data_IF_857364784633
#
_entry.id   IF_857364784633
#
_cell.length_a   1.000
_cell.length_b   1.000
_cell.length_c   1.000
_cell.angle_alpha   90.00
_cell.angle_beta   90.00
_cell.angle_gamma   90.00
#
_symmetry.space_group_name_H-M   'P 1'
#
loop_
_entity.id
_entity.type
_entity.pdbx_description
1 polymer ?
#
# COMPACT_ATOMS: atom_id res chain seq x y z
N UNK A 1 -18.27 -11.37 -20.80
CA UNK A 1 -17.88 -10.19 -20.43
C UNK A 1 -16.93 -9.68 -20.93
N UNK A 2 -16.77 -8.52 -20.85
CA UNK A 2 -15.53 -7.63 -21.33
C UNK A 2 -14.99 -6.70 -20.28
N UNK A 3 -14.29 -6.84 -19.75
CA UNK A 3 -13.49 -6.13 -18.58
C UNK A 3 -12.23 -5.25 -19.19
N UNK A 4 -12.10 -4.33 -18.56
CA UNK A 4 -10.95 -2.71 -18.64
C UNK A 4 -10.88 -2.60 -17.04
N UNK A 5 -9.07 -3.03 -17.07
CA UNK A 5 -8.33 -2.83 -15.64
C UNK A 5 -7.92 -1.40 -15.66
N UNK A 6 -8.47 -0.61 -14.75
CA UNK A 6 -7.72 0.72 -15.05
C UNK A 6 -6.56 0.29 -13.24
N UNK A 7 -4.96 0.69 -13.78
CA UNK A 7 -4.03 0.61 -12.83
C UNK A 7 -3.07 1.75 -12.62
N UNK A 8 -2.88 1.42 -11.60
CA UNK A 8 -1.69 2.41 -10.75
C UNK A 8 -0.15 1.96 -11.12
N UNK A 9 -0.08 0.59 -11.06
CA UNK A 9 0.88 0.20 -12.06
C UNK A 9 1.16 -0.93 -12.91
N UNK A 10 2.47 -1.15 -13.51
CA UNK A 10 2.24 -2.06 -14.84
C UNK A 10 2.47 -3.44 -13.95
N UNK A 11 1.60 -4.54 -14.45
CA UNK A 11 1.99 -5.74 -13.26
C UNK A 11 3.09 -6.32 -14.34
N UNK A 12 4.16 -6.89 -13.12
CA UNK A 12 5.48 -7.35 -13.50
C UNK A 12 5.38 -8.05 -14.79
N UNK A 13 4.38 -9.77 -14.77
CA UNK A 13 4.33 -10.55 -15.77
C UNK A 13 3.76 -9.55 -17.04
N UNK A 14 3.15 -8.71 -17.05
CA UNK A 14 2.74 -7.88 -17.94
C UNK A 14 4.12 -7.12 -19.00
N UNK A 15 4.68 -6.10 -17.58
CA UNK A 15 6.38 -5.37 -18.03
C UNK A 15 7.32 -6.01 -18.41
N UNK A 16 6.90 -7.86 -18.06
CA UNK A 16 8.52 -8.48 -18.65
C UNK A 16 8.01 -8.93 -20.53
N UNK A 17 6.94 -8.96 -20.80
CA UNK A 17 6.47 -9.21 -22.28
C UNK A 17 6.34 -8.20 -23.31
N UNK A 18 6.32 -6.61 -22.60
CA UNK A 18 6.68 -5.53 -22.92
C UNK A 18 7.65 -4.37 -22.70
N UNK A 19 8.99 -5.89 -22.49
CA UNK A 19 10.45 -5.19 -22.40
C UNK A 19 10.69 -3.83 -21.67
N UNK A 20 9.87 -4.02 -20.33
CA UNK A 20 9.44 -2.82 -19.16
C UNK A 20 9.99 -3.16 -17.67
N UNK A 21 10.26 -2.30 -17.28
CA UNK A 21 10.77 -2.42 -15.58
C UNK A 21 9.12 -2.43 -15.22
N UNK A 22 9.12 -3.19 -14.32
CA UNK A 22 8.04 -3.77 -14.10
C UNK A 22 8.34 -3.29 -12.35
N UNK A 23 6.59 -2.62 -11.66
CA UNK A 23 6.61 -2.53 -10.33
C UNK A 23 6.68 -3.26 -9.26
N UNK A 24 7.00 -3.30 -8.50
CA UNK A 24 7.59 -4.74 -7.26
C UNK A 24 5.80 -3.98 -6.34
N UNK A 25 5.60 -3.16 -6.38
CA UNK A 25 4.47 -2.07 -5.93
C UNK A 25 3.09 -3.25 -5.90
N UNK A 26 1.82 -2.89 -5.62
CA UNK A 26 0.99 -3.85 -6.59
C UNK A 26 1.16 -5.50 -6.71
N UNK A 27 1.37 -6.01 -5.72
CA UNK A 27 1.94 -7.61 -6.12
C UNK A 27 0.94 -8.16 -6.36
N UNK A 28 -0.41 -7.93 -5.55
CA UNK A 28 -1.51 -8.63 -5.21
C UNK A 28 -2.31 -8.81 -6.63
N UNK A 29 -2.00 -7.66 -7.40
CA UNK A 29 -2.59 -7.50 -9.29
C UNK A 29 -2.33 -9.24 -9.61
N UNK A 30 -0.74 -9.39 -9.72
CA UNK A 30 -0.64 -11.02 -10.19
C UNK A 30 -1.03 -11.55 -10.21
N UNK A 31 -1.55 -12.11 -9.00
CA UNK A 31 -2.37 -12.97 -8.58
C UNK A 31 -3.69 -13.20 -9.16
N UNK A 32 -4.65 -12.10 -9.07
CA UNK A 32 -5.80 -12.12 -9.68
C UNK A 32 -5.34 -12.13 -11.10
N UNK A 33 -4.78 -11.66 -11.94
CA UNK A 33 -4.40 -11.31 -13.33
C UNK A 33 -4.40 -12.75 -13.77
N UNK A 34 -2.92 -13.45 -13.19
CA UNK A 34 -2.59 -15.32 -13.64
C UNK A 34 -3.70 -16.01 -13.78
N UNK A 35 -5.10 -15.42 -12.75
CA UNK A 35 -6.20 -16.40 -12.51
C UNK A 35 -7.28 -15.97 -13.62
N UNK A 36 -7.59 -14.34 -13.87
CA UNK A 36 -8.72 -14.47 -14.77
C UNK A 36 -8.21 -13.99 -16.10
N UNK A 37 -7.24 -14.24 -16.56
CA UNK A 37 -6.54 -14.36 -18.35
C UNK A 37 -7.06 -15.95 -18.50
N UNK A 38 -7.50 -16.99 -17.83
CA UNK A 38 -7.53 -18.05 -17.55
C UNK A 38 -9.56 -18.53 -17.92
N UNK A 39 -9.92 -17.67 -17.55
CA UNK A 39 -11.20 -17.62 -17.52
C UNK A 39 -12.15 -17.47 -19.30
N UNK A 40 -12.40 -18.62 -19.76
CA UNK A 40 -12.73 -18.34 -20.98
C UNK A 40 -13.94 -17.64 -21.30
N UNK A 41 -14.89 -17.41 -20.24
CA UNK A 41 -16.28 -16.48 -20.57
C UNK A 41 -15.65 -14.74 -20.47
N UNK A 42 -14.18 -14.76 -20.33
CA UNK A 42 -13.92 -13.21 -20.01
C UNK A 42 -12.59 -12.92 -20.70
N UNK A 43 -12.83 -11.78 -21.14
CA UNK A 43 -11.59 -11.00 -22.06
C UNK A 43 -11.75 -9.45 -21.36
N UNK A 44 -10.15 -9.99 -20.82
CA UNK A 44 -9.49 -8.80 -19.99
C UNK A 44 -8.67 -7.55 -20.89
N UNK A 45 -9.15 -6.35 -20.77
CA UNK A 45 -7.82 -5.36 -21.08
C UNK A 45 -7.47 -4.59 -20.33
N UNK A 46 -5.85 -4.41 -19.74
CA UNK A 46 -5.73 -3.28 -19.22
C UNK A 46 -5.03 -2.25 -19.73
N UNK A 47 -5.21 -1.15 -18.81
CA UNK A 47 -5.22 0.31 -18.59
C UNK A 47 -3.88 0.40 -17.61
N UNK A 48 -3.07 1.02 -18.09
CA UNK A 48 -1.70 1.28 -17.33
C UNK A 48 -0.94 2.69 -17.38
N UNK A 49 -0.05 3.39 -16.32
CA UNK A 49 0.58 4.75 -16.89
C UNK A 49 1.69 4.52 -17.23
N UNK A 50 1.96 5.20 -17.68
CA UNK A 50 3.41 5.73 -18.42
C UNK A 50 4.21 6.73 -18.12
N UNK A 51 5.77 7.45 -17.72
CA UNK A 51 6.35 8.62 -17.23
C UNK A 51 6.21 9.72 -18.75
N UNK A 52 6.06 9.51 -19.94
CA UNK A 52 6.35 10.23 -20.99
C UNK A 52 4.67 9.77 -22.09
N UNK A 53 4.53 10.80 -22.78
CA UNK A 53 3.77 10.79 -23.55
C UNK A 53 4.17 10.33 -24.60
N UNK A 54 5.34 10.01 -25.03
CA UNK A 54 5.81 9.30 -26.16
C UNK A 54 5.45 7.35 -25.94
N UNK A 55 5.52 7.27 -25.21
CA UNK A 55 5.62 6.21 -24.24
C UNK A 55 4.27 5.21 -24.20
N UNK A 56 3.10 6.28 -24.80
CA UNK A 56 1.79 6.08 -24.68
C UNK A 56 1.60 5.01 -26.53
N UNK A 57 0.91 3.59 -25.94
CA UNK A 57 1.21 2.34 -27.22
C UNK A 57 0.10 2.02 -26.67
N UNK A 58 -0.74 1.51 -27.96
CA UNK A 58 -1.52 0.17 -27.16
C UNK A 58 -1.02 -1.06 -28.22
N UNK A 59 -0.71 -1.73 -27.56
CA UNK A 59 -0.47 -3.49 -27.61
C UNK A 59 -1.66 -4.87 -27.38
N UNK A 60 -0.89 -5.71 -27.77
CA UNK A 60 -1.53 -7.10 -27.46
C UNK A 60 -0.32 -7.70 -26.71
N UNK A 61 -0.95 -8.20 -25.44
CA UNK A 61 0.88 -9.15 -24.62
C UNK A 61 -0.23 -10.55 -24.29
N UNK A 62 0.45 -11.63 -24.94
CA UNK A 62 0.12 -13.01 -24.78
C UNK A 62 0.84 -13.38 -23.48
N UNK A 63 0.14 -14.02 -22.72
CA UNK A 63 0.39 -14.40 -21.30
C UNK A 63 -0.01 -16.04 -21.33
N UNK A 64 0.98 -17.21 -20.54
CA UNK A 64 0.68 -18.70 -20.91
C UNK A 64 -0.78 -19.16 -20.23
N UNK A 65 -1.46 -17.81 -20.44
CA UNK A 65 -3.14 -18.36 -19.91
C UNK A 65 -3.92 -17.83 -20.93
N UNK A 66 -3.52 -16.39 -21.65
CA UNK A 66 -4.65 -15.91 -22.60
C UNK A 66 -3.43 -14.97 -23.49
N UNK A 67 -4.47 -14.16 -23.72
CA UNK A 67 -4.19 -12.59 -24.26
C UNK A 67 -5.07 -11.54 -23.80
N UNK A 68 -4.27 -10.61 -23.70
CA UNK A 68 -4.22 -9.23 -22.51
C UNK A 68 -4.64 -7.80 -24.08
N UNK A 69 -5.25 -7.51 -24.09
CA UNK A 69 -4.85 -6.34 -24.73
C UNK A 69 -4.51 -4.83 -23.50
N UNK A 70 -3.38 -4.15 -24.03
CA UNK A 70 -2.82 -3.19 -22.97
C UNK A 70 -2.77 -2.04 -23.40
N UNK A 71 -3.48 -1.07 -22.81
CA UNK A 71 -3.19 0.73 -22.97
C UNK A 71 -2.77 1.45 -22.37
N UNK A 72 -1.91 2.40 -22.92
CA UNK A 72 -0.96 2.68 -22.14
C UNK A 72 -1.64 4.49 -22.07
N UNK A 73 -1.33 4.81 -20.74
CA UNK A 73 -1.70 6.14 -21.07
C UNK A 73 -0.82 7.29 -19.72
N UNK A 74 -0.24 8.33 -20.13
CA UNK A 74 0.22 9.40 -19.33
C UNK A 74 -0.02 9.79 -17.70
N UNK A 75 1.09 9.86 -16.87
CA UNK A 75 0.24 9.84 -15.67
C UNK A 75 1.76 10.52 -14.76
N UNK A 76 1.65 12.10 -14.74
CA UNK A 76 2.77 12.63 -14.18
C UNK A 76 3.32 12.41 -13.07
N UNK A 77 3.47 11.12 -12.63
CA UNK A 77 4.45 10.76 -11.34
C UNK A 77 5.44 11.88 -10.51
N UNK A 78 5.88 12.71 -11.13
CA UNK A 78 6.59 14.32 -10.31
C UNK A 78 5.72 15.15 -9.62
N UNK A 79 4.40 14.90 -10.66
CA UNK A 79 3.58 15.93 -10.24
C UNK A 79 2.12 15.56 -9.48
N UNK A 80 1.73 14.61 -8.74
CA UNK A 80 0.97 13.90 -8.82
C UNK A 80 -0.37 14.59 -8.11
N UNK A 81 -0.06 15.71 -8.00
CA UNK A 81 -1.47 16.87 -7.76
C UNK A 81 -1.47 17.76 -8.52
N UNK A 82 -1.23 17.21 -10.17
CA UNK A 82 -1.91 17.74 -11.03
C UNK A 82 -3.05 17.00 -11.66
N UNK A 83 -4.04 17.79 -12.63
CA UNK A 83 -5.36 16.86 -12.72
C UNK A 83 -4.65 17.01 -14.07
N UNK A 84 -4.82 15.65 -14.88
CA UNK A 84 -5.03 15.77 -16.45
C UNK A 84 -6.12 15.74 -16.97
N UNK A 85 -6.32 16.59 -17.99
CA UNK A 85 -7.60 17.09 -18.81
C UNK A 85 -6.83 15.78 -20.05
N UNK A 86 -5.94 15.62 -20.30
CA UNK A 86 -5.39 14.57 -21.47
C UNK A 86 -5.61 13.36 -20.93
N UNK A 87 -5.60 12.78 -20.01
CA UNK A 87 -6.18 11.91 -19.45
C UNK A 87 -7.65 11.36 -19.44
N UNK A 88 -8.43 12.21 -19.49
CA UNK A 88 -9.75 11.92 -19.56
C UNK A 88 -9.88 11.92 -21.56
N UNK A 89 -9.30 12.52 -22.38
CA UNK A 89 -9.35 12.37 -24.09
C UNK A 89 -8.66 10.84 -24.40
N UNK A 90 -7.41 10.38 -23.55
CA UNK A 90 -7.20 9.15 -23.49
C UNK A 90 -8.09 8.26 -23.54
N UNK A 91 -8.52 7.89 -22.24
CA UNK A 91 -10.05 7.41 -21.92
C UNK A 91 -11.00 7.30 -22.53
N UNK A 92 -11.43 8.49 -23.30
CA UNK A 92 -12.22 8.35 -24.45
C UNK A 92 -12.17 7.36 -25.41
N UNK A 93 -10.54 7.53 -25.65
CA UNK A 93 -10.63 6.69 -27.11
C UNK A 93 -10.32 5.12 -26.97
N UNK A 94 -9.57 4.85 -25.59
CA UNK A 94 -9.39 3.49 -24.92
C UNK A 94 -11.14 2.73 -24.68
N UNK A 95 -12.37 3.29 -24.31
CA UNK A 95 -13.31 3.00 -23.82
C UNK A 95 -14.38 2.55 -25.19
N UNK A 96 -13.58 3.63 -26.34
CA UNK A 96 -14.38 3.57 -27.96
C UNK A 96 -13.40 2.25 -28.48
N UNK A 97 -12.42 1.70 -28.11
CA UNK A 97 -11.99 0.46 -28.78
C UNK A 97 -11.88 -0.53 -27.83
N UNK A 98 -12.10 -0.65 -26.70
CA UNK A 98 -11.88 -1.79 -25.97
C UNK A 98 -13.27 -2.56 -25.79
N UNK A 99 -14.29 -1.31 -26.05
CA UNK A 99 -15.32 -1.22 -25.53
C UNK A 99 -16.01 -2.40 -24.39
N UNK A 100 -15.55 -2.25 -22.90
CA UNK A 100 -16.11 -3.08 -21.40
C UNK A 100 -17.37 -3.06 -21.81
N UNK A 101 -17.75 -3.90 -20.76
CA UNK A 101 -19.18 -4.12 -20.26
C UNK A 101 -18.97 -3.77 -18.80
N UNK A 102 -17.89 -3.62 -18.18
CA UNK A 102 -17.38 -3.12 -16.70
C UNK A 102 -16.19 -2.48 -16.99
N UNK A 103 -15.16 -1.31 -16.04
CA UNK A 103 -13.99 -0.87 -16.24
C UNK A 103 -14.28 -0.83 -14.10
N UNK A 104 -13.18 -1.91 -14.48
CA UNK A 104 -12.66 -2.19 -12.50
C UNK A 104 -11.27 -0.95 -12.23
N UNK A 105 -11.39 -0.10 -11.66
CA UNK A 105 -10.96 0.93 -11.07
C UNK A 105 -9.80 0.46 -9.68
N UNK A 106 -8.72 0.56 -9.89
CA UNK A 106 -7.72 -0.03 -8.63
C UNK A 106 -7.26 1.15 -8.25
N UNK A 107 -7.85 1.32 -7.19
CA UNK A 107 -6.85 2.83 -6.11
C UNK A 107 -7.52 4.33 -6.29
N UNK A 108 -7.82 4.85 -5.46
CA UNK A 108 -8.22 6.45 -5.53
C UNK A 108 -6.68 7.11 -5.43
N UNK A 109 -5.41 6.69 -5.62
CA UNK A 109 -4.47 7.73 -5.15
C UNK A 109 -4.15 8.79 -6.28
N UNK A 110 -4.75 8.65 -7.48
CA UNK A 110 -3.75 9.46 -8.14
C UNK A 110 -5.77 9.95 -9.08
N UNK A 111 -5.16 10.84 -9.75
CA UNK A 111 -6.23 12.53 -11.01
C UNK A 111 -6.27 11.09 -11.60
N UNK A 112 -6.26 9.83 -12.43
CA UNK A 112 -6.40 9.08 -13.61
C UNK A 112 -7.52 8.47 -12.91
N UNK A 113 -8.19 8.23 -11.93
CA UNK A 113 -9.66 7.20 -11.45
C UNK A 113 -10.37 8.40 -11.48
N UNK A 114 -10.67 9.86 -10.77
CA UNK A 114 -11.36 10.74 -11.23
C UNK A 114 -11.34 10.98 -12.57
N UNK A 115 -10.44 11.04 -13.50
CA UNK A 115 -10.51 11.43 -15.03
C UNK A 115 -11.53 9.96 -15.75
N UNK A 116 -11.00 8.95 -15.21
CA UNK A 116 -11.72 7.84 -15.71
C UNK A 116 -13.30 7.65 -15.43
N UNK A 117 -14.16 8.06 -14.30
CA UNK A 117 -14.95 8.30 -13.54
C UNK A 117 -15.69 9.34 -14.24
N UNK A 118 -15.22 10.51 -14.39
CA UNK A 118 -15.44 11.79 -15.54
C UNK A 118 -15.67 10.83 -16.91
N UNK A 119 -15.31 10.76 -17.71
CA UNK A 119 -15.06 10.05 -18.73
C UNK A 119 -16.11 9.25 -18.81
N UNK A 120 -16.58 8.34 -17.84
CA UNK A 120 -17.44 7.19 -18.31
C UNK A 120 -18.84 8.04 -17.92
N UNK A 121 -18.86 9.03 -16.80
CA UNK A 121 -20.33 9.83 -16.63
C UNK A 121 -20.80 10.61 -18.04
N UNK A 122 -19.90 11.07 -18.86
CA UNK A 122 -20.27 11.91 -19.78
C UNK A 122 -20.47 11.42 -21.14
N UNK A 123 -20.65 9.73 -20.97
CA UNK A 123 -20.88 8.63 -21.94
C UNK A 123 -22.48 8.33 -21.91
N UNK A 124 -23.22 8.65 -20.62
CA UNK A 124 -24.26 8.61 -20.33
C UNK A 124 -24.92 7.13 -20.39
N UNK A 125 -26.10 7.34 -21.40
CA UNK A 125 -26.81 5.49 -21.39
C UNK A 125 -25.63 4.61 -22.11
N UNK A 126 -24.57 4.90 -22.44
CA UNK A 126 -24.05 4.15 -23.45
C UNK A 126 -22.79 4.00 -22.79
N UNK A 127 -22.34 3.62 -21.95
CA UNK A 127 -21.39 4.12 -20.75
C UNK A 127 -21.51 2.54 -20.07
N UNK A 128 -19.99 2.21 -19.97
CA UNK A 128 -19.75 0.72 -19.50
C UNK A 128 -20.07 1.23 -17.69
N UNK A 129 -20.88 -0.06 -17.40
CA UNK A 129 -20.61 -0.07 -15.68
C UNK A 129 -18.91 -0.13 -15.26
N UNK A 130 -19.38 0.93 -13.79
CA UNK A 130 -17.85 0.80 -13.11
C UNK A 130 -18.02 0.81 -11.37
N UNK A 131 -16.43 -0.11 -11.71
CA UNK A 131 -15.95 -0.32 -9.94
C UNK A 131 -14.98 0.50 -9.12
N UNK A 132 -14.87 0.58 -8.59
CA UNK A 132 -13.68 1.52 -7.73
C UNK A 132 -13.48 0.64 -6.43
N UNK A 133 -12.30 0.35 -6.73
CA UNK A 133 -11.06 -0.52 -5.26
C UNK A 133 -10.43 0.19 -4.91
N UNK A 134 -11.14 0.46 -3.62
CA UNK A 134 -10.25 1.17 -2.75
C UNK A 134 -8.98 0.45 -2.15
N UNK A 135 -7.80 1.29 -2.43
CA UNK A 135 -6.63 0.47 -1.69
C UNK A 135 -6.51 1.21 -0.92
N UNK A 136 -5.94 2.72 -0.97
CA UNK A 136 -5.58 4.20 0.02
C UNK A 136 -6.50 4.85 0.27
N UNK A 137 -7.19 5.79 1.55
CA UNK A 137 -7.88 7.01 1.61
C UNK A 137 -7.19 8.20 1.83
N UNK A 138 -6.68 8.55 0.47
CA UNK A 138 -5.72 9.73 0.08
C UNK A 138 -6.24 11.18 1.06
N UNK A 139 -7.16 11.27 0.99
CA UNK A 139 -7.83 12.61 1.75
C UNK A 139 -7.97 12.30 3.21
N UNK A 140 -7.33 11.35 3.94
CA UNK A 140 -7.31 10.57 5.51
C UNK A 140 -5.69 10.60 5.53
N UNK A 141 -4.82 10.42 4.49
CA UNK A 141 -3.49 10.02 4.74
C UNK A 141 -3.21 11.67 4.83
N UNK A 142 -3.77 13.00 3.45
CA UNK A 142 -3.31 14.22 3.50
C UNK A 142 -3.75 14.73 5.47
N UNK A 143 -4.61 14.41 5.44
CA UNK A 143 -4.83 14.82 7.19
C UNK A 143 -4.23 14.39 8.21
N UNK A 144 -3.95 13.07 8.48
CA UNK A 144 -3.17 12.44 9.01
C UNK A 144 -1.09 12.72 8.93
N UNK A 145 -0.77 13.29 7.74
CA UNK A 145 0.37 13.05 7.22
C UNK A 145 1.61 13.53 7.92
N UNK A 146 1.34 14.74 8.86
CA UNK A 146 2.04 15.15 9.98
C UNK A 146 1.48 14.77 11.58
N UNK A 147 1.00 13.60 11.56
CA UNK A 147 0.77 13.16 13.46
C UNK A 147 1.75 13.22 13.98
N UNK A 148 2.16 13.51 15.00
CA UNK A 148 2.67 13.57 15.85
C UNK A 148 4.56 13.84 15.62
N UNK A 149 4.66 14.99 14.59
CA UNK A 149 5.71 15.12 14.02
C UNK A 149 5.61 17.16 14.71
N UNK A 150 6.90 17.62 15.33
CA UNK A 150 7.54 18.65 15.56
C UNK A 150 6.73 19.68 13.93
N UNK A 151 6.77 21.07 14.78
CA UNK A 151 6.28 21.92 13.56
C UNK A 151 7.04 22.72 13.13
N UNK A 152 8.22 22.49 13.93
CA UNK A 152 9.40 23.00 13.11
C UNK A 152 9.85 22.24 11.88
N UNK A 153 9.58 20.72 12.23
CA UNK A 153 9.59 19.30 10.98
C UNK A 153 9.10 19.70 10.32
N UNK A 154 7.79 20.01 10.28
CA UNK A 154 7.05 19.87 9.18
C UNK A 154 7.00 21.39 8.50
N UNK A 155 7.53 22.30 8.95
CA UNK A 155 7.47 23.78 8.00
C UNK A 155 9.05 23.79 7.76
N UNK A 156 9.97 23.05 8.01
CA UNK A 156 11.54 22.99 7.92
C UNK A 156 12.29 22.41 6.32
N UNK A 157 12.94 23.00 5.99
CA UNK A 157 13.20 22.89 4.55
C UNK A 157 15.26 22.23 4.65
N UNK A 158 15.46 21.44 4.14
CA UNK A 158 16.62 20.73 3.61
C UNK A 158 16.92 21.34 2.47
N UNK A 159 18.13 21.69 2.08
CA UNK A 159 18.43 22.06 0.29
C UNK A 159 17.99 21.29 -0.76
N UNK A 160 17.54 19.83 -0.31
CA UNK A 160 17.16 19.00 -1.45
C UNK A 160 15.20 19.83 -1.33
N UNK A 161 14.80 19.87 -0.07
CA UNK A 161 13.33 20.15 -0.18
C UNK A 161 13.29 21.45 -0.85
N UNK A 162 13.93 23.01 -0.31
CA UNK A 162 13.76 23.67 -1.35
C UNK A 162 14.01 23.93 -2.88
N UNK A 163 14.66 22.84 -3.95
CA UNK A 163 14.98 22.14 -5.21
C UNK A 163 13.81 22.03 -5.41
N UNK A 164 13.41 20.74 -4.39
CA UNK A 164 11.58 20.40 -5.02
C UNK A 164 10.84 20.25 -4.87
N UNK A 165 10.79 21.61 -3.96
CA UNK A 165 9.61 22.14 -2.97
C UNK A 165 9.05 20.73 -2.61
N UNK A 166 9.38 20.30 -1.76
CA UNK A 166 8.62 18.99 -1.23
C UNK A 166 9.31 18.90 -0.31
N UNK A 167 8.90 19.34 0.96
CA UNK A 167 9.15 19.51 2.69
C UNK A 167 7.87 18.89 3.02
N UNK A 168 7.98 18.64 4.04
CA UNK A 168 6.74 17.54 4.86
C UNK A 168 5.47 18.36 4.40
N UNK A 169 5.22 19.49 4.70
CA UNK A 169 4.09 20.41 4.61
C UNK A 169 3.49 20.67 2.79
N UNK A 170 4.66 20.78 2.13
CA UNK A 170 4.40 20.69 0.68
C UNK A 170 3.73 19.17 0.23
N UNK A 171 4.17 17.93 0.94
CA UNK A 171 3.68 16.55 0.92
C UNK A 171 2.50 16.51 1.25
N UNK A 172 1.59 17.11 2.50
CA UNK A 172 0.76 16.78 2.58
C UNK A 172 -0.07 17.75 2.11
N UNK A 173 -0.11 19.12 1.86
CA UNK A 173 -0.53 19.41 0.76
C UNK A 173 -1.12 18.70 -0.54
N UNK A 174 0.43 18.23 -1.37
CA UNK A 174 -0.33 16.93 -2.26
C UNK A 174 -1.21 16.01 -1.77
N UNK A 175 -1.23 15.20 -0.95
CA UNK A 175 -2.01 14.41 -0.42
C UNK A 175 -3.64 15.15 -0.15
N UNK A 176 -3.79 16.25 0.72
CA UNK A 176 -4.40 17.02 0.40
C UNK A 176 -5.58 17.31 -0.99
N UNK A 177 -4.57 17.98 -1.83
CA UNK A 177 -5.74 18.07 -3.32
C UNK A 177 -5.86 16.63 -3.95
N UNK A 178 -5.03 15.56 -3.89
CA UNK A 178 -5.22 14.70 -4.35
C UNK A 178 -6.97 13.96 -3.69
N UNK A 179 -6.80 14.48 -2.67
CA UNK A 179 -7.62 13.70 -1.46
C UNK A 179 -9.55 14.19 -2.01
N UNK A 180 -9.15 15.58 -2.49
CA UNK A 180 -10.52 16.41 -3.28
C UNK A 180 -10.48 15.10 -4.77
N UNK A 181 -9.85 14.84 -5.20
CA UNK A 181 -10.11 13.79 -6.48
C UNK A 181 -10.77 12.50 -6.00
N UNK A 182 -10.10 12.10 -5.30
CA UNK A 182 -10.75 10.68 -4.08
C UNK A 182 -12.39 10.93 -3.98
N UNK A 183 -12.66 12.11 -3.47
CA UNK A 183 -14.02 12.29 -2.73
C UNK A 183 -14.63 12.76 -3.62
N UNK A 184 -14.42 13.53 -4.67
CA UNK A 184 -15.60 13.51 -6.27
C UNK A 184 -15.66 11.74 -6.73
N UNK A 185 -14.46 11.31 -7.08
CA UNK A 185 -14.45 9.96 -7.60
C UNK A 185 -15.31 9.05 -6.90
N UNK A 186 -14.98 8.93 -5.87
CA UNK A 186 -16.28 8.14 -4.78
C UNK A 186 -18.25 8.90 -5.28
N UNK A 187 -17.85 10.12 -4.61
CA UNK A 187 -19.55 10.11 -5.02
C UNK A 187 -19.79 10.50 -6.05
N UNK A 188 -19.58 10.15 -7.25
CA UNK A 188 -19.84 9.63 -8.67
C UNK A 188 -19.73 8.83 -9.29
N UNK A 189 -19.66 6.94 -8.48
CA UNK A 189 -19.00 6.07 -8.77
C UNK A 189 -20.43 4.89 -8.01
N UNK A 190 -20.95 4.50 -9.18
CA UNK A 190 -22.33 3.47 -8.19
C UNK A 190 -22.01 2.12 -7.19
N UNK A 191 -20.84 1.56 -7.48
CA UNK A 191 -20.21 0.26 -6.83
C UNK A 191 -18.78 0.73 -6.67
N UNK A 192 -18.49 0.05 -5.30
CA UNK A 192 -17.10 0.51 -4.31
C UNK A 192 -17.01 -0.61 -4.22
N UNK A 193 -15.97 -1.43 -3.77
CA UNK A 193 -15.63 -1.72 -3.05
C UNK A 193 -13.78 -1.57 -2.45
N UNK A 194 -14.35 -2.52 -1.10
CA UNK A 194 -12.82 -2.12 -0.04
C UNK A 194 -12.95 -3.48 0.70
N UNK A 195 -12.30 -3.44 1.74
CA UNK A 195 -11.90 -4.50 2.78
C UNK A 195 -12.00 -3.95 4.32
N UNK A 196 -12.22 -3.05 4.72
CA UNK A 196 -12.19 -2.73 5.97
C UNK A 196 -13.70 -1.84 6.47
N UNK A 197 -13.75 -1.84 7.77
CA UNK A 197 -14.68 -0.95 7.69
C UNK A 197 -14.45 0.26 7.88
N UNK A 198 -12.96 0.77 7.74
CA UNK A 198 -12.86 1.86 7.64
C UNK A 198 -13.23 2.57 6.26
N UNK A 199 -12.81 1.80 5.53
CA UNK A 199 -13.35 2.43 4.13
C UNK A 199 -14.52 2.53 3.61
N UNK A 200 -15.51 1.28 4.25
CA UNK A 200 -16.70 1.27 3.84
C UNK A 200 -17.57 2.36 4.67
N UNK A 201 -16.97 2.86 6.16
CA UNK A 201 -17.79 3.76 6.77
C UNK A 201 -17.54 5.20 5.76
N UNK A 202 -16.23 5.25 5.14
CA UNK A 202 -16.09 6.76 4.13
C UNK A 202 -16.60 6.46 3.01
N UNK A 203 -17.15 5.19 2.66
CA UNK A 203 -17.61 4.84 0.91
C UNK A 203 -19.50 5.37 1.63
N UNK A 204 -19.91 5.19 2.88
CA UNK A 204 -20.95 5.79 2.67
C UNK A 204 -21.45 6.88 3.00
N UNK A 205 -20.30 7.86 4.00
CA UNK A 205 -20.39 9.13 4.51
C UNK A 205 -20.28 10.04 3.12
N UNK A 206 -19.42 9.49 2.19
CA UNK A 206 -19.52 10.53 0.45
C UNK A 206 -20.06 10.06 -0.10
N UNK A 207 -20.76 9.22 -0.21
CA UNK A 207 -21.98 8.14 -1.19
C UNK A 207 -22.97 7.55 -0.92
N UNK A 208 -23.64 8.00 0.27
CA UNK A 208 -24.71 6.98 0.87
C UNK A 208 -25.66 6.36 -0.42
N UNK A 209 -25.29 6.06 -1.89
CA UNK A 209 -26.42 5.38 -3.00
C UNK A 209 -25.16 4.72 -3.58
N UNK A 210 -23.94 4.66 -3.26
CA UNK A 210 -23.01 3.52 -3.90
C UNK A 210 -23.56 2.13 -3.48
N UNK A 211 -23.53 1.00 -3.95
CA UNK A 211 -23.42 -0.11 -3.78
C UNK A 211 -21.97 -0.50 -3.06
N UNK A 212 -21.66 -1.03 -1.57
CA UNK A 212 -20.47 -1.00 -1.26
C UNK A 212 -20.12 -2.56 -0.91
N UNK A 213 -19.10 -3.59 -1.97
CA UNK A 213 -18.86 -4.80 -1.84
C UNK A 213 -18.03 -4.92 -0.96
N UNK A 214 -17.32 -6.10 -0.19
CA UNK A 214 -16.51 -5.98 0.94
C UNK A 214 -15.77 -7.24 0.16
N UNK A 215 -14.22 -7.39 -0.25
CA UNK A 215 -13.48 -8.02 -1.05
C UNK A 215 -12.12 -7.80 -0.72
N UNK A 216 -11.75 -8.61 0.04
CA UNK A 216 -10.29 -9.29 0.27
C UNK A 216 -9.38 -9.35 -1.34
N UNK A 217 -7.77 -9.13 -0.84
CA UNK A 217 -6.97 -9.51 -2.07
C UNK A 217 -6.28 -10.80 -1.60
N UNK A 218 -5.71 -10.95 -2.64
CA UNK A 218 -4.79 -11.96 -2.91
C UNK A 218 -3.26 -11.31 -2.63
N UNK A 219 -2.50 -11.84 -1.98
CA UNK A 219 -0.99 -11.60 -1.41
C UNK A 219 -0.11 -11.85 -2.78
N UNK A 220 1.30 -12.16 -2.48
CA UNK A 220 2.20 -11.92 -3.58
C UNK A 220 2.62 -13.56 -2.99
N UNK A 221 2.71 -14.62 -4.11
CA UNK A 221 2.52 -16.48 -3.98
C UNK A 221 4.03 -16.46 -2.55
N UNK A 222 5.00 -16.28 -3.38
CA UNK A 222 5.94 -16.40 -1.95
C UNK A 222 5.66 -16.33 -0.40
N UNK A 223 4.79 -16.09 0.30
CA UNK A 223 4.76 -15.50 1.57
C UNK A 223 3.51 -16.44 1.66
N UNK A 224 2.73 -17.39 0.60
CA UNK A 224 2.11 -18.50 1.64
C UNK A 224 2.84 -20.05 1.68
N UNK A 225 4.31 -19.87 1.52
CA UNK A 225 4.59 -21.04 1.76
C UNK A 225 5.93 -20.56 3.13
N UNK A 226 6.31 -21.27 3.97
CA UNK A 226 7.27 -21.47 4.85
C UNK A 226 6.33 -21.07 6.18
N UNK A 227 6.63 -20.78 7.08
CA UNK A 227 6.32 -20.53 8.59
C UNK A 227 7.78 -19.33 9.78
N UNK A 228 7.23 -18.73 10.47
CA UNK A 228 8.03 -18.15 11.05
C UNK A 228 8.46 -19.38 12.27
N UNK A 229 9.14 -19.39 13.38
CA UNK A 229 10.18 -20.39 14.10
C UNK A 229 10.30 -19.44 14.92
N UNK A 230 9.88 -19.76 16.14
CA UNK A 230 10.78 -18.65 17.30
C UNK A 230 11.71 -19.15 17.83
N UNK A 231 12.37 -20.43 17.60
CA UNK A 231 13.49 -20.85 18.09
C UNK A 231 15.05 -20.59 16.97
N UNK A 232 14.50 -20.39 15.46
CA UNK A 232 15.19 -20.20 14.52
C UNK A 232 15.75 -18.60 14.21
N UNK A 233 14.25 -17.67 14.73
CA UNK A 233 14.45 -16.16 14.59
C UNK A 233 15.40 -15.18 15.25
N UNK A 234 15.90 -14.13 14.64
CA UNK A 234 16.56 -13.50 15.10
C UNK A 234 16.03 -12.49 16.42
N UNK A 235 16.52 -13.16 17.77
CA UNK A 235 15.97 -12.46 19.21
C UNK A 235 16.29 -10.74 18.52
N UNK A 236 15.27 -10.14 19.27
CA UNK A 236 15.42 -8.72 19.35
C UNK A 236 15.44 -7.90 18.17
N UNK A 237 15.33 -8.87 17.26
CA UNK A 237 15.01 -7.45 15.91
C UNK A 237 13.54 -7.38 15.44
N UNK A 238 13.64 -5.89 15.28
CA UNK A 238 11.98 -5.44 14.48
C UNK A 238 12.54 -5.47 13.21
N UNK A 239 11.31 -5.76 12.42
CA UNK A 239 10.94 -5.48 10.66
C UNK A 239 10.54 -4.47 10.78
N UNK A 240 10.46 -3.75 9.88
CA UNK A 240 9.68 -2.40 9.04
C UNK A 240 9.81 -2.74 7.61
N UNK A 241 8.67 -3.06 6.98
CA UNK A 241 8.38 -3.07 5.49
C UNK A 241 8.88 -1.94 4.71
N UNK A 242 8.03 -0.58 5.33
CA UNK A 242 8.66 0.91 4.66
C UNK A 242 8.81 1.79 5.88
N UNK A 243 9.83 3.05 5.73
CA UNK A 243 9.89 4.09 6.51
C UNK A 243 10.19 5.11 5.26
N UNK A 244 9.38 5.44 4.55
CA UNK A 244 10.22 6.43 3.07
C UNK A 244 9.13 7.80 4.18
N UNK A 245 8.27 7.85 4.26
CA UNK A 245 7.53 9.06 4.72
C UNK A 245 7.01 8.91 5.92
N UNK A 246 6.50 10.46 6.43
CA UNK A 246 5.97 10.21 8.19
C UNK A 246 5.18 9.29 8.23
N UNK A 247 3.71 8.99 7.58
CA UNK A 247 2.95 8.31 7.79
C UNK A 247 2.72 7.34 8.12
N UNK A 248 4.66 6.73 7.74
CA UNK A 248 4.68 5.12 8.37
C UNK A 248 4.89 4.91 9.86
N UNK A 249 5.37 6.33 9.98
CA UNK A 249 5.15 6.34 12.03
C UNK A 249 6.60 6.14 12.11
N UNK A 250 7.92 5.78 11.38
CA UNK A 250 8.88 5.17 11.72
C UNK A 250 9.75 6.02 12.67
N UNK A 251 9.52 7.47 13.18
CA UNK A 251 9.51 8.14 14.31
C UNK A 251 8.94 7.63 15.38
N UNK A 252 8.31 7.55 15.32
CA UNK A 252 7.42 6.73 16.59
C UNK A 252 8.05 5.35 16.87
N UNK A 253 8.36 4.40 16.38
CA UNK A 253 9.28 3.51 16.61
C UNK A 253 10.85 3.76 17.02
N UNK A 254 11.21 4.71 16.11
CA UNK A 254 12.75 5.60 17.08
C UNK A 254 12.97 5.72 18.18
N UNK A 255 11.35 6.67 18.51
CA UNK A 255 11.31 6.96 20.42
C UNK A 255 10.92 5.57 21.02
N UNK A 256 10.00 4.45 20.52
CA UNK A 256 9.72 3.68 21.33
C UNK A 256 11.11 2.68 21.48
N UNK A 257 12.33 2.30 20.77
CA UNK A 257 13.36 2.27 20.74
C UNK A 257 14.19 2.50 21.88
N UNK A 258 13.76 3.41 22.31
CA UNK A 258 14.45 4.31 23.42
C UNK A 258 14.72 3.04 24.78
N UNK A 259 13.27 2.80 24.82
CA UNK A 259 12.93 2.20 26.07
C UNK A 259 13.12 0.38 26.16
N UNK A 260 12.84 0.21 24.77
CA UNK A 260 13.08 -1.02 24.49
C UNK A 260 14.35 -1.17 24.34
N UNK A 261 15.55 -0.30 24.18
CA UNK A 261 17.15 -1.08 24.43
C UNK A 261 16.96 -0.81 25.61
N UNK A 262 16.72 -0.42 26.71
CA UNK A 262 17.14 -0.32 27.93
C UNK A 262 16.64 -1.75 28.83
N UNK A 263 15.86 -2.61 28.39
CA UNK A 263 15.41 -3.69 28.60
C UNK A 263 16.03 -4.98 27.78
N UNK A 264 16.53 -4.75 26.76
CA UNK A 264 17.22 -5.49 25.53
C UNK A 264 18.35 -4.57 24.73
N UNK A 265 19.58 -4.58 25.14
CA UNK A 265 20.45 -3.78 24.47
C UNK A 265 21.07 -4.08 23.07
N UNK A 266 20.96 -5.21 22.75
CA UNK A 266 21.21 -5.93 21.52
C UNK A 266 19.96 -5.75 20.50
N UNK A 267 18.88 -4.72 20.80
CA UNK A 267 17.76 -4.95 19.92
C UNK A 267 18.34 -4.05 18.74
N UNK A 268 17.79 -4.46 17.35
CA UNK A 268 17.87 -3.52 16.08
C UNK A 268 16.93 -3.78 15.64
N UNK A 269 16.47 -2.78 14.45
CA UNK A 269 15.21 -2.05 13.49
C UNK A 269 16.47 -2.67 12.22
N UNK A 270 15.90 -3.58 11.20
CA UNK A 270 15.68 -3.80 9.97
C UNK A 270 14.61 -3.01 9.16
N UNK A 271 15.08 -2.14 8.27
CA UNK A 271 13.75 -1.49 7.49
C UNK A 271 14.03 -1.67 6.10
N UNK A 272 12.92 -2.45 5.56
CA UNK A 272 13.25 -2.13 4.01
C UNK A 272 12.57 -0.77 3.12
N UNK A 273 13.26 -0.94 1.93
CA UNK A 273 13.52 0.74 1.36
C UNK A 273 14.37 1.31 1.21
N UNK A 274 14.06 2.41 0.95
CA UNK A 274 15.57 3.28 0.26
C UNK A 274 15.76 4.11 1.72
N UNK A 275 16.91 4.33 1.95
CA UNK A 275 17.77 4.67 3.25
C UNK A 275 17.50 6.10 3.04
N UNK A 276 16.67 6.94 3.78
CA UNK A 276 16.56 8.53 3.78
C UNK A 276 17.18 8.95 5.00
N UNK A 277 17.76 8.09 5.55
CA UNK A 277 18.71 8.82 6.67
C UNK A 277 19.98 9.16 6.05
N UNK A 278 20.32 8.60 4.48
CA UNK A 278 21.38 8.73 4.36
C UNK A 278 22.66 9.77 4.82
N UNK A 279 23.54 10.16 5.23
CA UNK A 279 24.25 11.22 5.07
C UNK A 279 25.76 10.74 5.31
N UNK A 280 26.09 9.79 5.06
CA UNK A 280 27.66 9.41 4.70
C UNK A 280 28.38 10.19 4.18
N UNK A 281 28.29 10.75 2.69
CA UNK A 281 28.63 11.49 2.03
C UNK A 281 28.16 12.79 1.74
N UNK A 282 28.67 13.92 0.87
CA UNK A 282 28.37 15.43 0.44
C UNK A 282 27.02 14.82 -0.51
N UNK A 283 26.79 14.14 -1.06
CA UNK A 283 25.84 13.87 -1.84
C UNK A 283 24.91 13.22 -1.59
N UNK A 284 24.90 12.58 -0.49
CA UNK A 284 23.48 12.04 0.85
C UNK A 284 23.19 12.69 1.45
N UNK A 285 23.70 14.03 1.87
CA UNK A 285 23.72 14.96 2.66
C UNK A 285 22.80 16.43 1.83
N UNK A 286 22.94 16.38 0.65
CA UNK A 286 22.83 17.24 -0.23
C UNK A 286 20.88 16.33 -0.85
N UNK A 287 20.63 15.35 -0.66
CA UNK A 287 19.40 14.71 -0.91
C UNK A 287 19.10 13.96 0.19
N UNK A 288 19.40 14.23 1.18
CA UNK A 288 18.70 14.55 2.90
C UNK A 288 17.38 15.14 2.57
N UNK A 289 15.87 14.89 2.78
CA UNK A 289 15.04 15.49 3.58
C UNK A 289 14.62 15.73 4.52
N UNK A 290 13.33 16.70 4.83
CA UNK A 290 13.10 17.44 5.81
C UNK A 290 13.30 16.15 6.83
N UNK A 291 12.31 15.12 6.57
CA UNK A 291 12.04 14.22 7.96
C UNK A 291 13.06 12.52 8.03
N UNK A 292 14.30 12.96 6.70
CA UNK A 292 15.29 12.16 6.81
C UNK A 292 16.42 12.73 8.13
N UNK A 293 16.20 13.89 7.73
CA UNK A 293 17.11 15.08 8.71
C UNK A 293 16.80 14.97 10.04
N UNK A 294 15.31 14.52 10.36
CA UNK A 294 15.04 14.08 11.83
C UNK A 294 15.02 13.31 12.07
N UNK A 295 14.61 11.86 11.53
CA UNK A 295 14.73 10.57 11.96
C UNK A 295 16.58 10.72 12.43
N UNK A 296 17.61 11.13 11.51
CA UNK A 296 18.98 11.23 11.95
C UNK A 296 19.14 11.65 13.37
N UNK A 297 18.70 12.94 13.65
CA UNK A 297 18.58 13.32 14.65
C UNK A 297 17.47 12.89 16.33
N UNK A 298 16.95 11.65 16.24
CA UNK A 298 16.37 10.98 16.94
C UNK A 298 17.18 9.82 17.14
N UNK A 299 17.29 9.14 16.22
CA UNK A 299 18.60 8.41 15.98
C UNK A 299 20.07 8.22 17.02
N UNK A 300 20.54 9.58 16.82
CA UNK A 300 21.80 10.02 17.80
C UNK A 300 21.14 10.47 18.98
N UNK A 301 20.17 11.14 18.99
CA UNK A 301 19.53 11.68 20.44
C UNK A 301 19.16 10.60 21.46
N UNK A 302 18.32 9.62 20.66
CA UNK A 302 18.30 7.98 21.71
C UNK A 302 19.25 7.03 21.57
N UNK A 303 20.73 7.39 21.02
CA UNK A 303 22.30 6.34 20.84
C UNK A 303 21.62 5.18 20.28
N UNK A 304 21.04 5.10 18.89
CA UNK A 304 20.38 3.99 18.32
C UNK A 304 21.47 3.98 16.96
N UNK A 305 22.59 4.45 17.40
CA UNK A 305 23.56 4.44 15.64
C UNK A 305 23.64 2.96 15.96
N UNK A 306 23.81 2.50 15.04
CA UNK A 306 24.40 0.82 14.75
C UNK A 306 23.42 -0.10 15.01
N UNK A 307 21.92 0.34 15.35
CA UNK A 307 20.60 -0.58 16.05
C UNK A 307 19.77 -0.02 14.76
N UNK A 308 19.90 0.82 13.94
CA UNK A 308 18.68 1.13 12.60
C UNK A 308 19.65 0.34 11.18
N UNK A 309 19.15 -0.24 10.45
CA UNK A 309 19.64 -1.05 9.60
C UNK A 309 18.55 -0.88 8.42
N UNK A 310 18.98 0.17 7.14
CA UNK A 310 18.54 0.13 5.78
C UNK A 310 18.84 -0.51 4.90
N UNK A 311 17.61 -1.63 4.41
CA UNK A 311 18.37 -2.82 3.49
C UNK A 311 18.05 -2.36 2.36
N UNK A 312 17.99 -1.15 2.01
CA UNK A 312 17.80 -1.19 0.56
C UNK A 312 15.90 -1.54 -0.03
N UNK A 313 15.51 -1.62 -1.31
CA UNK A 313 14.71 -2.46 -2.19
C UNK A 313 14.80 -3.80 -2.18
N UNK A 314 14.01 -4.40 -1.32
CA UNK A 314 13.87 -5.65 -1.37
C UNK A 314 12.81 -6.62 -2.59
N UNK A 315 12.53 -7.69 -3.08
CA UNK A 315 11.76 -8.23 -3.60
C UNK A 315 10.84 -9.40 -2.86
N UNK A 316 10.34 -9.73 -3.72
CA UNK A 316 9.26 -10.65 -2.25
C UNK A 316 10.15 -12.41 -1.73
N UNK A 317 11.01 -12.29 -2.40
CA UNK A 317 11.42 -13.49 -1.36
C UNK A 317 12.55 -13.05 -0.51
N UNK A 318 13.16 -11.55 -0.75
CA UNK A 318 14.20 -11.23 0.12
C UNK A 318 12.91 -10.49 1.78
N UNK A 319 12.21 -10.04 0.98
CA UNK A 319 11.08 -9.41 1.92
C UNK A 319 10.83 -10.87 3.21
N UNK A 320 10.23 -11.99 2.60
CA UNK A 320 9.82 -13.11 2.98
C UNK A 320 11.14 -13.39 3.70
N UNK A 321 12.36 -13.43 3.49
CA UNK A 321 13.24 -13.67 4.64
C UNK A 321 13.70 -13.10 5.95
N UNK A 322 13.74 -11.82 5.64
CA UNK A 322 12.98 -10.71 6.41
C UNK A 322 12.30 -10.95 7.50
N UNK A 323 11.00 -11.13 7.19
CA UNK A 323 9.78 -11.80 7.66
C UNK A 323 10.33 -12.60 8.68
N UNK A 324 10.43 -13.95 8.37
CA UNK A 324 11.15 -14.74 9.01
C UNK A 324 12.27 -14.84 9.77
N UNK A 325 12.76 -14.11 9.69
CA UNK A 325 14.10 -14.06 10.34
C UNK A 325 14.20 -13.05 11.49
N UNK A 326 12.87 -11.89 11.28
CA UNK A 326 12.87 -11.04 12.96
C UNK A 326 11.94 -11.73 13.59
N UNK A 327 12.10 -10.96 15.08
CA UNK A 327 11.27 -11.92 15.94
C UNK A 327 9.70 -11.23 15.97
N UNK A 328 9.97 -10.04 15.79
CA UNK A 328 8.89 -8.89 15.54
C UNK A 328 8.39 -8.29 14.27
N UNK A 329 7.30 -7.99 13.64
CA UNK A 329 7.05 -6.98 12.85
C UNK A 329 6.23 -5.84 13.04
N UNK A 330 6.77 -4.76 13.10
CA UNK A 330 5.87 -3.44 12.86
C UNK A 330 5.43 -2.78 12.34
N UNK A 331 4.25 -2.15 12.21
CA UNK A 331 3.79 -1.85 11.72
C UNK A 331 3.33 -0.15 12.36
N UNK A 332 4.08 1.09 12.64
CA UNK A 332 3.86 1.92 12.93
C UNK A 332 2.78 3.49 12.41
N UNK A 333 2.62 2.99 11.54
CA UNK A 333 1.63 3.41 10.44
C UNK A 333 1.11 4.90 11.55
N UNK A 334 0.54 5.58 11.21
CA UNK A 334 -0.31 6.73 11.45
C UNK A 334 -1.12 7.40 10.79
N UNK A 335 -1.74 5.92 9.47
CA UNK A 335 -2.95 6.02 8.76
C UNK A 335 -2.80 4.58 8.27
N UNK A 336 -3.29 3.78 7.75
CA UNK A 336 -3.03 2.66 7.13
C UNK A 336 -4.88 2.20 7.15
N UNK A 337 -5.43 1.70 5.42
CA UNK A 337 -6.44 1.14 5.39
C UNK A 337 -6.33 -0.13 5.81
N UNK A 338 -5.30 -0.86 4.62
CA UNK A 338 -5.35 -2.23 4.63
C UNK A 338 -4.00 -2.52 4.66
N UNK A 339 -2.77 -3.16 5.20
CA UNK A 339 -1.61 -2.56 4.93
C UNK A 339 -1.12 -4.67 4.65
N UNK A 340 -1.01 -4.56 3.18
CA UNK A 340 -0.57 -5.84 2.78
C UNK A 340 1.03 -6.46 3.23
N UNK A 341 1.62 -5.44 3.56
CA UNK A 341 3.14 -6.09 4.33
C UNK A 341 2.93 -6.43 5.76
N UNK A 342 1.29 -6.16 6.09
CA UNK A 342 0.96 -6.91 7.52
C UNK A 342 0.46 -8.18 7.40
N UNK A 343 -0.55 -7.96 6.41
CA UNK A 343 -0.44 -9.34 5.56
C UNK A 343 -0.06 -10.57 5.57
N UNK A 344 0.83 -10.06 5.09
CA UNK A 344 2.17 -10.72 4.52
C UNK A 344 3.20 -11.46 5.85
N UNK A 345 3.14 -10.84 6.73
CA UNK A 345 3.85 -10.92 8.06
C UNK A 345 2.92 -11.80 8.87
N UNK A 346 1.36 -11.84 8.84
CA UNK A 346 0.71 -12.51 9.96
C UNK A 346 0.93 -13.86 8.69
N UNK A 347 0.94 -13.88 7.39
CA UNK A 347 0.82 -15.29 6.67
C UNK A 347 2.10 -16.17 6.93
N UNK A 348 2.67 -15.35 7.10
CA UNK A 348 4.37 -16.54 7.62
C UNK A 348 4.19 -16.85 9.00
N UNK A 349 3.33 -16.47 9.85
CA UNK A 349 3.29 -16.40 11.45
C UNK A 349 4.19 -15.94 11.90
N UNK A 350 4.66 -14.26 11.77
CA UNK A 350 5.10 -13.20 12.14
C UNK A 350 4.62 -12.59 13.33
N UNK A 351 4.96 -12.56 14.57
CA UNK A 351 4.20 -12.07 15.63
C UNK A 351 4.16 -10.13 15.33
N UNK A 352 2.82 -9.30 15.13
CA UNK A 352 2.56 -8.40 14.85
C UNK A 352 2.37 -7.47 16.19
N UNK A 353 2.74 -6.49 15.77
CA UNK A 353 2.70 -5.04 16.93
C UNK A 353 2.06 -4.13 15.60
N UNK A 354 0.73 -3.33 15.58
CA UNK A 354 0.36 -2.38 14.55
C UNK A 354 0.24 -1.25 15.68
N UNK A 355 -0.36 -0.09 14.79
CA UNK A 355 -1.15 0.96 15.58
C UNK A 355 -2.64 0.87 15.33
N UNK A 356 -2.91 1.32 16.42
CA UNK A 356 -5.00 1.22 16.08
C UNK A 356 -5.34 2.33 15.20
N UNK A 357 -5.37 2.58 13.73
CA UNK A 357 -5.46 2.73 12.62
C UNK A 357 -6.05 2.72 11.89
N UNK A 358 -7.20 3.68 11.39
CA UNK A 358 -8.13 3.02 9.84
C UNK A 358 -8.31 1.94 9.75
N UNK A 359 -8.11 1.24 9.21
CA UNK A 359 -8.47 -0.38 8.88
C UNK A 359 -7.63 -1.26 9.53
N UNK A 360 -6.69 -0.91 10.27
CA UNK A 360 -5.82 -2.31 11.14
C UNK A 360 -7.30 -2.84 11.63
N UNK A 361 -7.88 -2.15 12.80
CA UNK A 361 -8.65 -2.95 13.68
C UNK A 361 -9.81 -3.95 13.32
N UNK A 362 -9.73 -3.74 11.26
CA UNK A 362 -10.89 -4.77 11.25
C UNK A 362 -9.74 -6.03 10.72
N UNK A 363 -8.89 -6.22 10.50
CA UNK A 363 -8.12 -6.95 9.74
C UNK A 363 -7.22 -8.26 11.09
N UNK A 364 -6.77 -7.47 12.53
CA UNK A 364 -6.57 -8.19 13.78
C UNK A 364 -7.33 -8.02 14.56
N UNK A 365 -7.56 -9.17 15.33
CA UNK A 365 -8.32 -9.28 16.69
C UNK A 365 -7.20 -8.86 17.73
N UNK A 366 -7.15 -7.91 18.20
CA UNK A 366 -5.81 -7.59 19.42
C UNK A 366 -5.85 -8.99 20.52
N UNK A 367 -4.85 -9.11 21.01
CA UNK A 367 -4.41 -10.01 22.04
C UNK A 367 -4.39 -11.96 21.43
N UNK A 368 -4.97 -11.59 20.19
CA UNK A 368 -5.33 -12.99 19.76
C UNK A 368 -4.26 -13.57 18.50
N UNK A 369 -4.61 -12.11 17.45
CA UNK A 369 -3.69 -12.28 16.53
C UNK A 369 -2.70 -11.37 16.42
N UNK A 370 -2.97 -10.21 16.99
CA UNK A 370 -1.90 -9.35 17.21
C UNK A 370 -1.60 -8.39 18.34
N UNK A 371 -0.73 -7.57 18.64
CA UNK A 371 -1.00 -6.51 19.69
C UNK A 371 -1.36 -5.24 18.59
N UNK A 372 -2.15 -4.50 19.46
CA UNK A 372 -2.44 -2.78 18.63
C UNK A 372 -2.54 -2.06 19.82
N UNK A 373 -1.26 -1.05 19.59
CA UNK A 373 -1.27 -0.17 20.27
C UNK A 373 -1.84 1.43 19.82
N UNK A 374 -1.98 2.29 21.06
CA UNK A 374 -2.70 3.96 20.26
C UNK A 374 -1.71 4.60 19.36
N UNK A 375 -2.64 5.15 18.45
CA UNK A 375 -1.78 5.94 17.31
C UNK A 375 -0.64 7.08 17.53
N UNK A 376 0.40 7.45 17.61
CA UNK A 376 1.54 7.91 18.09
C UNK A 376 1.83 8.16 19.26
N UNK A 377 1.89 6.64 19.82
CA UNK A 377 2.11 5.94 21.47
C UNK A 377 2.98 5.61 21.46
N UNK A 378 4.64 5.73 21.56
CA UNK A 378 5.43 5.16 21.71
C UNK A 378 5.72 4.19 22.74
N UNK A 379 5.35 4.75 23.69
CA UNK A 379 5.39 4.18 25.12
C UNK A 379 4.53 2.52 24.91
N UNK A 380 3.38 2.87 24.48
CA UNK A 380 2.52 1.51 24.10
C UNK A 380 2.79 0.74 22.97
N UNK A 381 3.66 1.14 22.16
CA UNK A 381 4.67 0.69 21.07
C UNK A 381 5.64 -0.23 21.91
N UNK A 382 6.69 -0.02 22.57
CA UNK A 382 7.52 -0.30 23.43
C UNK A 382 7.04 -1.34 24.43
N UNK A 383 6.13 -0.88 24.81
CA UNK A 383 5.28 -2.33 25.81
C UNK A 383 4.64 -3.55 25.56
N UNK A 384 4.24 -3.35 24.08
CA UNK A 384 3.95 -4.30 23.34
C UNK A 384 5.53 -5.38 22.83
N UNK A 385 6.08 -4.62 22.70
CA UNK A 385 7.02 -5.63 22.01
C UNK A 385 7.73 -6.13 22.88
N UNK A 386 7.93 -5.09 23.64
CA UNK A 386 8.36 -6.11 25.52
C UNK A 386 7.96 -7.26 26.31
N UNK A 387 6.11 -7.11 25.60
CA UNK A 387 5.40 -8.12 26.13
C UNK A 387 5.79 -9.57 25.38
N UNK A 388 6.16 -9.24 23.93
CA UNK A 388 6.43 -10.49 22.53
C UNK A 388 7.58 -10.87 23.39
N UNK A 389 9.03 -10.48 23.81
CA UNK A 389 10.00 -10.53 23.57
C UNK A 389 10.39 -11.19 25.28
N UNK A 390 9.16 -11.20 26.17
CA UNK A 390 9.51 -11.74 27.30
C UNK A 390 8.39 -13.10 27.42
N UNK A 391 7.72 -13.39 26.76
CA UNK A 391 7.01 -14.55 26.80
C UNK A 391 6.45 -15.09 25.60
N UNK A 392 7.45 -16.04 25.38
CA UNK A 392 7.25 -17.17 23.66
C UNK A 392 6.12 -17.44 23.88
N UNK A 393 5.29 -17.70 25.26
CA UNK A 393 3.78 -18.27 24.62
C UNK A 393 3.17 -17.56 23.84
N UNK A 394 3.02 -16.31 24.78
CA UNK A 394 2.32 -15.16 24.03
C UNK A 394 2.83 -14.65 22.71
N UNK A 395 4.15 -14.59 21.76
CA UNK A 395 4.54 -14.98 20.57
C UNK A 395 4.28 -16.45 20.05
N UNK A 396 4.11 -17.60 20.34
CA UNK A 396 3.66 -18.27 19.68
C UNK A 396 1.89 -18.34 19.14
N UNK A 397 1.10 -17.99 20.18
CA UNK A 397 0.01 -18.29 20.03
C UNK A 397 -0.57 -16.39 18.99
N UNK A 398 -0.03 -15.52 18.89
CA UNK A 398 -0.29 -14.75 18.68
C UNK A 398 0.26 -14.89 17.09
N UNK A 399 1.25 -15.73 16.80
CA UNK A 399 1.67 -16.19 15.52
C UNK A 399 0.80 -17.21 14.91
N UNK A 400 -0.01 -18.09 15.74
CA UNK A 400 -0.73 -18.61 15.25
C UNK A 400 -1.86 -18.22 15.12
N UNK A 401 -2.69 -17.35 15.61
CA UNK A 401 -3.60 -16.65 15.43
C UNK A 401 -3.78 -15.89 14.20
N UNK A 402 -2.77 -14.97 14.09
CA UNK A 402 -2.31 -14.26 12.76
C UNK A 402 -2.03 -15.35 11.54
N UNK A 403 -1.44 -16.09 11.43
CA UNK A 403 -1.66 -16.68 10.53
C UNK A 403 -2.06 -17.38 10.28
N UNK A 404 -3.51 -17.84 10.93
CA UNK A 404 -4.67 -18.31 10.80
C UNK A 404 -5.80 -17.40 10.11
N UNK A 405 -5.97 -16.07 11.01
CA UNK A 405 -6.81 -15.42 10.35
C UNK A 405 -6.06 -14.69 8.75
N UNK A 406 -5.41 -14.48 8.57
CA UNK A 406 -4.34 -14.30 7.16
C UNK A 406 -4.84 -15.42 6.27
N UNK A 407 -5.09 -16.86 6.63
CA UNK A 407 -5.11 -17.24 5.44
C UNK A 407 -6.29 -17.34 5.29
N UNK A 408 -7.50 -16.99 5.92
CA UNK A 408 -8.71 -17.06 5.27
C UNK A 408 -9.00 -15.55 4.97
N UNK A 409 -8.47 -14.71 5.47
CA UNK A 409 -8.58 -13.42 4.69
C UNK A 409 -8.13 -12.67 3.28
N UNK A 410 -6.73 -13.71 2.83
CA UNK A 410 -5.75 -13.73 1.89
C UNK A 410 -5.62 -15.01 1.13
N UNK A 411 -7.16 -16.13 1.38
CA UNK A 411 -7.21 -17.31 0.75
C UNK A 411 -7.69 -17.09 -0.91
N UNK A 412 -6.93 -17.22 -1.54
CA UNK A 412 -6.69 -16.90 -3.35
C UNK A 412 -7.48 -16.89 -3.96
N UNK A 413 -8.23 -18.21 -3.87
CA UNK A 413 -9.71 -19.01 -4.42
C UNK A 413 -10.92 -18.18 -3.76
N UNK A 414 -11.29 -17.90 -3.07
CA UNK A 414 -12.40 -17.47 -2.47
C UNK A 414 -12.27 -16.00 -2.92
N UNK A 415 -10.97 -15.33 -2.56
CA UNK A 415 -11.27 -13.72 -2.95
C UNK A 415 -11.08 -13.70 -4.50
N UNK A 416 -10.51 -14.56 -5.40
CA UNK A 416 -11.02 -14.76 -6.75
C UNK A 416 -12.46 -14.67 -6.90
N UNK A 417 -12.96 -15.72 -6.22
CA UNK A 417 -14.48 -15.93 -6.75
C UNK A 417 -15.15 -15.00 -6.21
N UNK A 418 -15.03 -14.44 -4.94
CA UNK A 418 -15.44 -13.35 -4.72
C UNK A 418 -15.41 -11.88 -5.63
N UNK A 419 -14.24 -11.78 -6.72
CA UNK A 419 -14.28 -10.21 -7.50
C UNK A 419 -15.09 -11.18 -8.70
N UNK A 420 -15.42 -12.45 -9.16
CA UNK A 420 -16.08 -12.35 -10.36
C UNK A 420 -17.43 -12.59 -9.55
N UNK A 421 -18.42 -13.03 -8.70
CA UNK A 421 -19.22 -12.61 -8.29
C UNK A 421 -19.65 -11.32 -8.47
N UNK A 422 -18.83 -10.09 -7.93
CA UNK A 422 -19.07 -8.83 -7.66
C UNK A 422 -19.48 -8.37 -8.76
N UNK A 423 -18.50 -8.91 -10.24
CA UNK A 423 -18.29 -8.56 -11.70
C UNK A 423 -19.98 -8.82 -12.51
N UNK A 424 -20.52 -9.91 -11.98
CA UNK A 424 -21.98 -10.96 -12.04
C UNK A 424 -22.90 -9.74 -11.27
N UNK A 425 -22.17 -9.29 -10.25
CA UNK A 425 -23.91 -8.67 -9.31
C UNK A 425 -23.84 -7.66 -10.11
N UNK A 426 -22.70 -6.87 -10.48
CA UNK A 426 -22.73 -5.33 -11.30
C UNK A 426 -23.06 -5.40 -12.46
N UNK A 427 -23.35 -6.40 -13.44
CA UNK A 427 -23.59 -6.36 -15.38
C UNK A 427 -25.23 -7.04 -14.97
N UNK A 428 -25.23 -8.15 -14.13
CA UNK A 428 -26.85 -8.65 -13.63
C UNK A 428 -28.19 -6.93 -13.38
#
# INVERSE_FOLDING_TARGET
MKILWLLNELPPMVAEQLNREGSNKEGWISGALSRIVREDMLSLSICYPVGSEDEIKDSEVSLASGVVHCFAYFEDRKHPERYSLLAEARFCEILKKAKPDLVHIFGTEYGHTLAMVRTINKLGESAPKMLIGIQGVIFRCGEEYTCDLPEAVVNGYTFRDIIKHDNIANQQAKFLERGEWEKEAIRNCPNITGRTDFDKSIVEGLNESARYFAMNETLRTPFYEGGWDIESCRKHVLFVSQADYSLKGFHILLEAMSDIKNKFPDVRVRVAGANICANSCLKDRIKLGSYGKYLNNLIKSYGLEGKVEFLGRLNAEEMKREYLSCHTYVCASSLENSPNSMGEAMLLGVPVVASRVGGIPSLIAEEEEGLLFEACNAEGLAEDVIRIWKDDNLALRLSQGGAHRARLTHDADVNFMRLIEIYNEILS
#
